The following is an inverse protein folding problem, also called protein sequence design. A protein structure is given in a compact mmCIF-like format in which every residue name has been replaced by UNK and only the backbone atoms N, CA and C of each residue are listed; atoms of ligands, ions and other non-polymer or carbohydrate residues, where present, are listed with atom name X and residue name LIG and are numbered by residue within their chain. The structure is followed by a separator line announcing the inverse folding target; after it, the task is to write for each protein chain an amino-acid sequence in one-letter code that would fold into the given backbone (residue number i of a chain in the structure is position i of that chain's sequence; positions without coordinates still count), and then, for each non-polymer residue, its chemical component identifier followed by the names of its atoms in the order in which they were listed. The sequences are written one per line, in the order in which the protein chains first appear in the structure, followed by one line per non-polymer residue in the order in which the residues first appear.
data_IF_878779726612
#
_entry.id   IF_878779726612
#
_cell.length_a   1.000
_cell.length_b   1.000
_cell.length_c   1.000
_cell.angle_alpha   90.00
_cell.angle_beta   90.00
_cell.angle_gamma   90.00
#
_symmetry.space_group_name_H-M   'P 1'
#
loop_
_entity.id
_entity.type
_entity.pdbx_description
1 polymer ?
#
# COMPACT_ATOMS: atom_id res chain seq x y z
N UNK A 1 -9.27 10.75 0.13
CA UNK A 1 -9.27 11.18 1.04
C UNK A 1 -9.67 12.98 1.44
N UNK A 2 -9.08 13.65 0.71
CA UNK A 2 -9.35 15.44 1.21
C UNK A 2 -10.81 15.34 0.07
N UNK A 3 -11.09 14.57 -1.04
CA UNK A 3 -12.02 14.79 -1.47
C UNK A 3 -13.31 14.49 -0.89
N UNK A 4 -13.24 13.55 -0.03
CA UNK A 4 -14.26 13.29 1.11
C UNK A 4 -15.06 14.01 1.74
N UNK A 5 -13.75 14.68 2.35
CA UNK A 5 -13.52 15.54 3.19
C UNK A 5 -13.68 17.03 2.59
N UNK A 6 -13.60 17.43 1.67
CA UNK A 6 -13.80 18.12 0.93
C UNK A 6 -15.59 18.61 0.59
N UNK A 7 -16.14 16.99 -0.17
CA UNK A 7 -17.58 16.80 -0.69
C UNK A 7 -18.49 16.54 0.55
N UNK A 8 -18.37 16.92 1.68
CA UNK A 8 -19.35 16.15 2.29
C UNK A 8 -18.88 17.30 3.88
N UNK A 9 -19.96 18.09 3.98
CA UNK A 9 -18.84 19.72 5.21
C UNK A 9 -20.03 19.01 6.18
N UNK A 10 -20.93 18.26 6.84
CA UNK A 10 -22.02 17.99 7.88
C UNK A 10 -22.10 16.45 7.78
N UNK A 11 -22.60 16.13 9.05
CA UNK A 11 -22.59 15.07 9.71
C UNK A 11 -22.63 13.56 9.01
N UNK A 12 -20.92 13.64 8.50
CA UNK A 12 -20.04 12.29 7.95
C UNK A 12 -19.17 12.15 8.91
N UNK A 13 -19.08 10.85 9.37
CA UNK A 13 -18.17 10.17 9.99
C UNK A 13 -16.95 9.36 9.09
N UNK A 14 -15.55 9.80 9.05
CA UNK A 14 -14.48 9.19 8.35
C UNK A 14 -13.62 8.66 9.14
N UNK A 15 -13.04 7.60 8.41
CA UNK A 15 -12.18 6.84 9.11
C UNK A 15 -11.25 6.21 7.98
N UNK A 16 -10.22 6.55 8.02
CA UNK A 16 -8.78 5.67 7.26
C UNK A 16 -8.32 4.60 8.17
N UNK A 17 -8.09 3.58 7.73
CA UNK A 17 -7.04 2.48 8.70
C UNK A 17 -6.30 2.57 7.50
N UNK A 18 -4.61 2.41 7.81
CA UNK A 18 -3.61 2.33 7.03
C UNK A 18 -2.91 0.49 7.87
N UNK A 19 -3.17 -0.81 6.88
CA UNK A 19 -2.58 -1.59 8.00
C UNK A 19 -0.84 -1.69 7.65
N UNK A 20 -0.65 -2.24 7.97
CA UNK A 20 0.87 -1.89 8.07
C UNK A 20 2.00 -3.16 8.57
N UNK A 21 2.50 -3.77 7.82
CA UNK A 21 3.26 -5.18 8.41
C UNK A 21 3.95 -5.19 9.34
N UNK A 22 4.77 -3.69 10.04
CA UNK A 22 5.95 -3.23 10.86
C UNK A 22 4.97 -3.30 12.03
N UNK A 23 4.20 -2.83 12.18
CA UNK A 23 3.48 -2.41 13.40
C UNK A 23 2.32 -3.17 13.94
N UNK A 24 2.49 -4.74 13.77
CA UNK A 24 1.38 -5.55 14.34
C UNK A 24 1.11 -6.15 15.59
N UNK A 25 2.55 -5.33 16.59
CA UNK A 25 1.96 -5.58 17.95
C UNK A 25 0.91 -4.58 18.67
N UNK A 26 0.51 -3.19 17.72
CA UNK A 26 -0.59 -2.41 17.85
C UNK A 26 -1.42 -2.70 17.20
N UNK A 27 -1.54 -3.05 16.03
CA UNK A 27 -2.24 -3.26 15.02
C UNK A 27 -3.48 -4.56 14.82
N UNK A 28 -4.12 -5.12 16.49
CA UNK A 28 -4.71 -6.07 17.10
C UNK A 28 -6.27 -5.51 16.77
N UNK A 29 -7.42 -6.31 16.14
CA UNK A 29 -8.65 -6.08 16.16
C UNK A 29 -9.04 -4.92 16.81
N UNK A 30 -9.00 -4.87 18.18
CA UNK A 30 -9.32 -3.69 19.07
C UNK A 30 -8.87 -2.61 18.87
N UNK A 31 -7.90 -2.79 18.70
CA UNK A 31 -7.03 -1.00 18.09
C UNK A 31 -7.21 -0.79 16.95
N UNK A 32 -7.46 -1.43 15.62
CA UNK A 32 -7.63 -0.71 14.26
C UNK A 32 -9.49 -0.83 14.42
N UNK A 33 -10.43 -1.15 15.57
CA UNK A 33 -11.85 -0.67 15.18
C UNK A 33 -11.86 0.58 16.28
N UNK A 34 -10.96 0.43 17.72
CA UNK A 34 -10.99 1.45 18.21
C UNK A 34 -10.54 2.54 17.72
N UNK A 35 -9.64 2.86 16.54
CA UNK A 35 -9.16 3.89 15.70
C UNK A 35 -9.81 4.57 14.45
N UNK A 36 -10.69 3.53 14.10
CA UNK A 36 -11.50 4.16 13.76
C UNK A 36 -12.90 4.92 14.61
N UNK A 37 -13.18 4.06 15.61
CA UNK A 37 -14.32 4.99 16.58
C UNK A 37 -13.25 6.36 16.87
N UNK A 38 -12.45 6.36 17.33
CA UNK A 38 -11.52 7.74 17.53
C UNK A 38 -11.28 8.58 16.56
N UNK A 39 -11.64 8.39 15.01
CA UNK A 39 -11.55 8.88 14.01
C UNK A 39 -12.95 9.82 13.83
N UNK A 40 -14.15 8.94 14.20
CA UNK A 40 -15.67 9.85 14.01
C UNK A 40 -15.47 11.48 15.39
N UNK A 41 -14.54 11.17 16.23
CA UNK A 41 -14.80 11.93 17.18
C UNK A 41 -13.85 13.10 17.13
N UNK A 42 -13.02 13.06 15.60
CA UNK A 42 -11.85 14.55 15.91
C UNK A 42 -12.82 15.50 15.52
N UNK A 43 -12.87 16.39 16.78
CA UNK A 43 -13.47 17.40 16.32
C UNK A 43 -15.05 17.91 17.12
N UNK A 44 -15.85 16.25 17.56
CA UNK A 44 -16.84 16.00 18.06
C UNK A 44 -16.53 16.04 19.77
N UNK A 45 -18.54 16.33 20.43
CA UNK A 45 -18.33 15.64 21.74
C UNK A 45 -18.36 14.58 21.75
N UNK A 46 -17.97 13.60 22.83
CA UNK A 46 -18.02 12.40 23.02
C UNK A 46 -19.65 11.73 23.15
N UNK A 47 -19.74 10.56 22.83
CA UNK A 47 -21.49 10.20 23.14
C UNK A 47 -21.22 9.51 24.66
N UNK A 48 -22.31 9.53 25.32
CA UNK A 48 -22.70 8.99 26.31
C UNK A 48 -22.81 7.40 26.36
N UNK A 49 -22.39 6.65 25.68
CA UNK A 49 -22.15 5.38 24.88
C UNK A 49 -20.86 5.19 25.14
N UNK A 50 -19.75 6.14 24.93
CA UNK A 50 -18.44 6.11 24.68
C UNK A 50 -18.03 6.21 26.27
N UNK A 51 -18.68 7.56 27.14
CA UNK A 51 -18.20 7.81 28.57
C UNK A 51 -18.83 6.64 29.22
N UNK A 52 -19.49 6.04 28.71
CA UNK A 52 -20.09 4.88 30.02
C UNK A 52 -19.40 3.92 29.54
N UNK A 53 -18.79 3.18 28.59
CA UNK A 53 -18.13 2.06 28.10
C UNK A 53 -16.23 2.98 28.74
N UNK A 54 -16.28 4.01 28.86
CA UNK A 54 -14.84 4.33 29.51
C UNK A 54 -14.64 4.02 30.86
N UNK A 55 -15.97 4.56 31.48
CA UNK A 55 -16.37 4.49 32.81
C UNK A 55 -16.43 3.15 33.68
N UNK A 56 -16.82 2.02 32.83
CA UNK A 56 -17.00 0.85 33.13
C UNK A 56 -15.85 -0.04 33.32
N UNK A 57 -14.77 0.44 32.48
CA UNK A 57 -13.55 -0.03 32.00
C UNK A 57 -11.94 0.41 32.97
N UNK A 58 -12.43 1.48 33.21
CA UNK A 58 -11.84 2.37 34.68
C UNK A 58 -11.87 1.89 35.63
N UNK A 59 -13.45 1.68 35.87
CA UNK A 59 -13.64 1.17 37.78
C UNK A 59 -13.18 -0.54 37.81
N UNK A 60 -13.33 -1.01 36.92
CA UNK A 60 -12.68 -2.56 36.80
C UNK A 60 -11.24 -2.88 36.54
N UNK A 61 -10.48 -1.48 36.29
CA UNK A 61 -9.22 -1.81 35.54
C UNK A 61 -9.48 -2.89 34.92
N UNK A 62 -9.92 -2.80 33.13
CA UNK A 62 -9.97 -3.75 32.39
C UNK A 62 -9.80 -3.01 31.04
N UNK A 63 -9.90 -3.14 30.05
CA UNK A 63 -9.63 -2.92 28.21
C UNK A 63 -11.02 -3.46 27.76
N UNK A 64 -11.70 -2.86 27.16
CA UNK A 64 -12.44 -3.45 26.09
C UNK A 64 -12.33 -4.41 25.33
N UNK A 65 -13.12 -5.19 25.00
CA UNK A 65 -13.36 -6.47 24.22
C UNK A 65 -13.73 -5.90 22.99
N UNK A 66 -13.23 -6.96 21.98
CA UNK A 66 -13.52 -6.36 20.33
C UNK A 66 -15.07 -6.51 20.06
N UNK A 67 -15.95 -7.14 20.95
CA UNK A 67 -17.24 -7.18 20.81
C UNK A 67 -17.81 -5.88 21.41
N UNK A 68 -17.43 -5.61 22.35
CA UNK A 68 -17.97 -4.13 22.86
C UNK A 68 -17.53 -2.82 22.38
N UNK A 69 -15.93 -2.81 21.52
CA UNK A 69 -16.23 -1.92 20.42
C UNK A 69 -16.75 -1.59 19.40
N UNK A 70 -16.95 -3.52 19.17
CA UNK A 70 -17.97 -3.65 17.66
C UNK A 70 -19.14 -3.01 18.18
N UNK A 71 -19.65 -3.31 19.25
CA UNK A 71 -21.08 -2.83 19.13
C UNK A 71 -20.95 -1.69 19.73
N UNK A 72 -20.27 -0.69 19.66
CA UNK A 72 -20.18 0.93 20.13
C UNK A 72 -20.22 1.46 19.05
N UNK A 73 -18.88 0.89 18.24
CA UNK A 73 -18.62 1.66 16.77
C UNK A 73 -20.02 1.37 15.86
N UNK A 74 -20.85 -0.47 16.03
CA UNK A 74 -21.93 0.27 15.21
C UNK A 74 -23.15 1.35 15.55
N UNK A 75 -23.40 1.45 17.22
CA UNK A 75 -24.20 2.23 17.98
C UNK A 75 -23.89 3.56 17.37
N UNK A 76 -22.51 3.91 17.26
CA UNK A 76 -21.99 5.48 16.92
C UNK A 76 -21.90 5.68 15.25
N UNK A 77 -22.55 4.70 14.92
CA UNK A 77 -22.69 4.90 13.04
C UNK A 77 -23.36 5.43 13.06
N UNK A 78 -25.10 5.40 13.24
CA UNK A 78 -26.03 5.96 13.33
C UNK A 78 -26.46 7.43 13.78
N UNK A 79 -25.63 7.65 14.58
CA UNK A 79 -25.14 9.21 14.70
C UNK A 79 -25.17 10.02 13.52
N UNK A 80 -24.63 9.24 12.32
CA UNK A 80 -23.87 10.24 11.39
C UNK A 80 -25.27 10.19 10.20
N UNK A 81 -25.34 11.03 8.97
CA UNK A 81 -26.14 10.68 8.07
C UNK A 81 -25.23 9.60 7.17
N UNK A 82 -24.07 9.69 6.64
CA UNK A 82 -23.28 9.04 6.01
C UNK A 82 -21.91 8.40 6.94
N UNK A 83 -21.83 7.10 6.81
CA UNK A 83 -19.98 6.83 7.24
C UNK A 83 -19.28 6.36 5.84
N UNK A 84 -18.09 6.64 6.09
CA UNK A 84 -17.30 5.90 4.65
C UNK A 84 -16.10 5.80 5.86
N UNK A 85 -15.85 4.35 5.67
CA UNK A 85 -14.39 3.60 6.53
C UNK A 85 -13.50 2.95 5.31
N UNK A 86 -12.50 3.19 5.08
CA UNK A 86 -11.66 3.12 4.23
C UNK A 86 -10.43 2.18 4.85
N UNK A 87 -9.84 0.88 4.83
CA UNK A 87 -8.78 0.30 4.88
C UNK A 87 -7.95 0.01 3.68
N UNK A 88 -6.90 0.66 3.98
CA UNK A 88 -5.72 0.55 2.78
C UNK A 88 -4.47 -0.68 3.39
N UNK A 89 -3.83 -1.87 2.22
CA UNK A 89 -3.30 -2.38 2.59
C UNK A 89 -4.06 -3.68 3.52
N UNK A 90 -5.55 -4.41 3.38
CA UNK A 90 -5.55 -5.32 4.44
C UNK A 90 -4.34 -6.15 4.03
N UNK A 91 -4.20 -7.00 3.41
CA UNK A 91 -2.99 -8.06 3.47
C UNK A 91 -1.62 -7.59 4.17
N UNK A 92 -1.84 -6.89 4.74
CA UNK A 92 -0.35 -6.07 6.04
C UNK A 92 -1.07 -6.47 6.95
N UNK A 93 -2.18 -6.32 7.30
CA UNK A 93 -2.97 -6.39 8.74
C UNK A 93 -2.31 -8.16 9.10
N UNK A 94 -2.22 -8.19 10.24
CA UNK A 94 -1.55 -9.57 11.15
C UNK A 94 -2.56 -10.50 10.91
N UNK A 95 -2.02 -12.10 10.29
CA UNK A 95 -2.96 -12.90 10.19
C UNK A 95 -2.87 -14.00 11.56
N UNK A 96 -1.75 -13.83 12.73
CA UNK A 96 -1.52 -14.29 13.58
C UNK A 96 -3.17 -14.22 14.76
N UNK A 97 -3.17 -15.23 15.05
CA UNK A 97 -4.55 -15.15 15.96
C UNK A 97 -5.70 -14.78 15.36
N UNK A 98 -5.78 -15.35 13.83
CA UNK A 98 -6.47 -14.58 13.12
C UNK A 98 -6.93 -13.52 13.29
N UNK A 99 -6.14 -12.32 13.45
CA UNK A 99 -6.74 -10.78 13.87
C UNK A 99 -7.16 -10.06 12.37
N UNK A 100 -6.90 -10.35 11.57
CA UNK A 100 -7.31 -9.84 9.75
C UNK A 100 -8.65 -10.36 9.80
N UNK A 101 -8.98 -11.85 9.87
CA UNK A 101 -10.38 -12.47 10.01
C UNK A 101 -11.17 -11.64 10.70
N UNK A 102 -10.79 -11.37 12.25
CA UNK A 102 -11.78 -10.85 13.23
C UNK A 102 -11.84 -9.58 12.82
N UNK A 103 -11.19 -8.85 12.68
CA UNK A 103 -11.14 -7.44 12.38
C UNK A 103 -12.01 -7.07 11.13
N UNK A 104 -11.89 -8.16 9.62
CA UNK A 104 -12.81 -8.25 8.48
C UNK A 104 -13.89 -8.58 8.96
N UNK A 105 -14.55 -9.21 9.61
CA UNK A 105 -15.62 -9.88 10.08
C UNK A 105 -16.83 -9.03 11.23
N UNK A 106 -15.85 -8.17 11.52
CA UNK A 106 -16.72 -7.11 12.10
C UNK A 106 -16.68 -5.98 11.02
N UNK A 107 -16.02 -5.50 10.70
CA UNK A 107 -16.38 -4.28 9.06
C UNK A 107 -17.19 -4.93 8.32
N UNK A 108 -17.44 -6.12 8.03
CA UNK A 108 -18.34 -6.62 7.06
C UNK A 108 -19.75 -6.91 8.11
N UNK A 109 -19.77 -6.51 9.28
CA UNK A 109 -21.73 -6.53 10.10
C UNK A 109 -21.55 -5.38 9.50
N UNK A 110 -20.97 -4.10 9.93
CA UNK A 110 -21.07 -2.86 9.08
C UNK A 110 -21.53 -2.62 7.74
N UNK A 111 -21.51 -3.57 7.02
CA UNK A 111 -21.83 -2.96 6.11
C UNK A 111 -23.17 -2.68 5.34
N UNK A 112 -24.03 -2.70 5.99
CA UNK A 112 -25.42 -1.98 6.37
C UNK A 112 -25.10 -0.60 6.57
N UNK A 113 -24.52 -0.06 7.25
CA UNK A 113 -24.59 1.11 7.96
C UNK A 113 -23.63 2.06 7.27
N UNK A 114 -21.89 1.33 6.66
CA UNK A 114 -20.97 1.99 6.14
C UNK A 114 -21.07 1.82 4.98
N UNK A 115 -20.14 2.60 4.11
CA UNK A 115 -19.80 2.33 2.80
C UNK A 115 -18.14 1.99 3.24
N UNK A 116 -17.78 0.90 2.69
CA UNK A 116 -16.33 0.40 2.85
C UNK A 116 -16.16 0.42 1.75
N UNK A 117 -14.59 0.80 1.85
CA UNK A 117 -13.53 0.52 1.21
C UNK A 117 -12.24 -0.27 1.18
N UNK A 118 -12.07 -1.07 0.77
CA UNK A 118 -10.67 -1.79 0.94
C UNK A 118 -10.12 -2.06 0.30
N UNK A 119 -8.56 -2.17 0.08
CA UNK A 119 -7.43 -2.50 -0.93
C UNK A 119 -6.64 -3.20 -0.49
N UNK A 120 -6.12 -4.15 -1.19
CA UNK A 120 -5.20 -5.44 -0.61
C UNK A 120 -4.78 -6.22 -2.35
N UNK A 121 -3.60 -6.47 -1.78
CA UNK A 121 -3.06 -7.34 -3.14
C UNK A 121 -4.13 -8.70 -3.61
N UNK A 122 -4.58 -9.49 -4.40
CA UNK A 122 -5.01 -9.95 -4.59
C UNK A 122 -5.14 -11.78 -3.71
N UNK A 123 -4.13 -11.73 -2.95
CA UNK A 123 -3.60 -12.75 -1.85
C UNK A 123 -4.92 -13.16 -1.06
N UNK A 124 -5.76 -12.23 -0.35
CA UNK A 124 -7.18 -12.24 -0.17
C UNK A 124 -8.09 -12.42 -0.92
N UNK A 125 -8.67 -13.63 -0.51
CA UNK A 125 -10.10 -14.07 -0.74
C UNK A 125 -10.88 -12.94 -1.26
N UNK A 126 -11.53 -12.56 -2.06
CA UNK A 126 -12.70 -11.72 -3.01
C UNK A 126 -14.25 -11.90 -1.85
N UNK A 127 -13.92 -11.10 -1.35
CA UNK A 127 -15.69 -10.29 0.09
C UNK A 127 -16.96 -10.88 -1.16
N UNK A 128 -17.73 -11.50 -0.82
CA UNK A 128 -19.00 -12.34 -1.87
C UNK A 128 -19.52 -11.00 -1.20
N UNK A 129 -20.46 -10.56 -2.49
CA UNK A 129 -21.52 -9.51 -2.81
C UNK A 129 -20.95 -8.12 -2.56
N UNK A 130 -19.35 -7.97 -2.92
CA UNK A 130 -18.51 -6.48 -3.05
C UNK A 130 -18.40 -6.05 -4.67
N UNK A 131 -18.24 -5.00 -4.82
CA UNK A 131 -17.57 -4.49 -6.03
C UNK A 131 -16.35 -4.72 -5.85
N UNK A 132 -15.64 -5.28 -7.08
CA UNK A 132 -14.00 -5.80 -7.40
C UNK A 132 -13.72 -5.08 -7.82
N UNK A 133 -12.70 -3.78 -8.18
CA UNK A 133 -11.61 -3.57 -9.12
C UNK A 133 -10.23 -3.42 -8.62
N UNK A 134 -10.08 -4.42 -10.04
CA UNK A 134 -8.62 -4.88 -10.02
C UNK A 134 -7.90 -3.47 -10.82
N UNK A 135 -6.77 -3.27 -10.18
CA UNK A 135 -5.94 -1.92 -10.71
C UNK A 135 -4.63 -2.09 -10.84
N UNK A 136 -4.91 -2.45 -12.56
CA UNK A 136 -3.45 -2.71 -13.26
C UNK A 136 -3.40 -1.83 -14.15
N UNK A 137 -1.86 -1.44 -14.41
CA UNK A 137 -1.34 -0.89 -15.49
C UNK A 137 -2.03 -0.71 -16.69
N UNK A 138 -2.52 0.10 -17.28
CA UNK A 138 -2.77 -0.44 -19.14
C UNK A 138 -1.62 -0.52 -19.69
N UNK A 139 -1.39 -0.42 -20.72
CA UNK A 139 -0.55 -0.50 -21.88
C UNK A 139 -0.07 0.92 -22.17
N UNK A 140 -1.47 1.76 -21.91
CA UNK A 140 -0.61 2.86 -22.68
C UNK A 140 -0.52 3.85 -20.80
N UNK A 141 -0.50 3.46 -19.97
CA UNK A 141 0.32 4.02 -18.83
C UNK A 141 1.23 3.86 -19.02
N UNK A 142 1.98 2.83 -19.09
CA UNK A 142 2.73 1.98 -19.36
C UNK A 142 3.76 2.88 -20.41
N UNK A 143 3.31 2.90 -21.23
CA UNK A 143 3.99 3.78 -22.63
C UNK A 143 3.93 4.75 -22.16
N UNK A 144 3.42 5.69 -22.00
CA UNK A 144 3.25 7.28 -21.27
C UNK A 144 4.57 7.38 -19.93
N UNK A 145 5.11 6.41 -19.28
CA UNK A 145 5.50 6.21 -18.58
C UNK A 145 7.10 5.76 -18.78
N UNK A 146 6.96 5.01 -20.23
CA UNK A 146 8.30 4.70 -20.31
C UNK A 146 8.92 5.70 -21.20
N UNK A 147 8.46 6.26 -21.89
CA UNK A 147 8.37 8.06 -23.03
C UNK A 147 8.91 8.79 -22.13
N UNK A 148 8.05 9.27 -20.82
CA UNK A 148 8.35 9.96 -20.39
C UNK A 148 10.22 9.95 -19.37
N UNK A 149 10.28 8.58 -19.15
CA UNK A 149 11.32 8.49 -18.72
C UNK A 149 12.45 8.81 -20.19
N UNK A 150 11.98 7.88 -21.38
CA UNK A 150 13.49 8.18 -22.15
C UNK A 150 13.83 9.23 -22.10
N UNK A 151 12.92 10.68 -22.43
CA UNK A 151 13.01 11.46 -22.60
C UNK A 151 13.46 12.86 -21.66
N UNK A 152 13.28 12.09 -20.37
CA UNK A 152 14.16 12.60 -18.81
C UNK A 152 15.89 12.44 -19.48
N UNK A 153 15.91 11.38 -20.06
CA UNK A 153 17.23 10.76 -20.58
C UNK A 153 17.95 10.72 -21.75
N UNK A 154 18.80 12.43 -21.57
CA UNK A 154 19.49 12.78 -22.96
C UNK A 154 20.03 11.55 -23.43
N UNK A 155 20.61 11.03 -22.60
CA UNK A 155 21.83 9.62 -23.15
C UNK A 155 20.91 8.57 -23.93
N UNK A 156 19.87 7.98 -23.18
CA UNK A 156 18.91 7.37 -23.28
C UNK A 156 18.29 7.29 -24.76
N UNK A 157 17.53 8.79 -24.79
CA UNK A 157 17.32 9.02 -26.12
C UNK A 157 17.73 9.17 -27.26
N UNK A 158 19.40 9.22 -26.65
CA UNK A 158 20.19 9.20 -27.70
C UNK A 158 20.64 8.00 -28.18
N UNK A 159 20.69 7.36 -27.64
CA UNK A 159 20.61 5.71 -27.91
C UNK A 159 19.32 5.19 -28.54
N UNK A 160 18.46 5.26 -28.24
CA UNK A 160 17.26 4.84 -28.91
C UNK A 160 16.70 6.04 -30.07
N UNK A 161 17.64 6.85 -30.79
CA UNK A 161 17.30 7.60 -31.94
C UNK A 161 16.27 6.77 -32.77
N UNK A 162 16.59 5.59 -33.08
CA UNK A 162 15.90 4.46 -33.94
C UNK A 162 14.77 4.41 -33.61
N UNK A 163 13.59 4.44 -34.56
CA UNK A 163 11.56 4.16 -33.60
C UNK A 163 11.95 2.58 -33.91
N UNK A 164 12.43 1.86 -34.22
CA UNK A 164 12.87 0.32 -34.53
C UNK A 164 13.17 -0.28 -32.69
N UNK A 165 14.01 0.39 -32.26
CA UNK A 165 14.97 0.41 -30.88
C UNK A 165 14.10 0.55 -29.76
N UNK A 166 13.15 2.19 -30.14
CA UNK A 166 12.56 2.68 -29.16
C UNK A 166 11.29 1.79 -29.16
N UNK A 167 10.63 1.35 -30.38
CA UNK A 167 9.44 0.41 -30.00
C UNK A 167 9.57 -1.35 -29.25
N UNK A 168 10.86 -1.71 -29.98
CA UNK A 168 11.20 -3.22 -29.28
C UNK A 168 11.35 -2.71 -27.76
N UNK A 169 12.07 -1.54 -27.29
CA UNK A 169 12.54 -1.47 -25.61
C UNK A 169 11.28 -1.27 -25.15
N UNK A 170 10.31 -0.67 -25.83
CA UNK A 170 8.69 -0.10 -25.22
C UNK A 170 8.15 -1.62 -25.11
N UNK A 171 8.06 -2.34 -25.63
CA UNK A 171 7.25 -3.69 -26.02
C UNK A 171 7.56 -4.60 -24.98
N UNK A 172 8.91 -4.69 -24.96
CA UNK A 172 9.55 -5.69 -24.12
C UNK A 172 9.46 -5.48 -22.90
N UNK A 173 9.43 -3.96 -22.22
CA UNK A 173 9.22 -3.58 -21.33
C UNK A 173 7.64 -3.68 -20.69
N UNK A 174 6.96 -3.64 -21.76
CA UNK A 174 5.32 -3.51 -21.28
C UNK A 174 4.79 -4.93 -20.96
N UNK A 175 5.77 -6.05 -21.81
CA UNK A 175 5.24 -7.40 -21.97
C UNK A 175 5.67 -8.00 -20.08
N UNK A 176 7.38 -7.61 -19.88
CA UNK A 176 7.98 -7.55 -18.81
C UNK A 176 7.28 -7.03 -16.76
N UNK A 177 6.82 -6.20 -17.72
CA UNK A 177 6.25 -5.30 -16.37
C UNK A 177 4.53 -6.09 -16.49
N UNK A 178 4.06 -7.06 -17.17
CA UNK A 178 2.50 -7.45 -17.05
C UNK A 178 2.17 -6.48 -16.00
N UNK A 179 1.31 -4.94 -16.46
CA UNK A 179 0.41 -4.30 -15.91
C UNK A 179 1.46 -4.00 -14.40
N UNK A 180 2.53 -4.22 -14.14
CA UNK A 180 3.19 -3.79 -12.62
C UNK A 180 4.14 -2.33 -12.99
N UNK A 181 3.68 -1.21 -12.39
CA UNK A 181 4.44 0.15 -12.57
C UNK A 181 5.87 0.08 -11.96
N UNK A 182 5.97 -0.39 -11.19
CA UNK A 182 6.87 -0.77 -10.47
C UNK A 182 7.76 -1.75 -10.92
N UNK A 183 7.57 -2.57 -11.78
CA UNK A 183 8.51 -3.35 -12.14
C UNK A 183 8.82 -2.55 -13.40
N UNK A 184 8.02 -2.09 -14.37
CA UNK A 184 8.37 -0.86 -15.26
C UNK A 184 9.77 -0.09 -14.94
N UNK A 185 9.58 0.37 -13.40
CA UNK A 185 10.14 1.38 -13.17
C UNK A 185 11.79 0.83 -12.69
N UNK A 186 11.93 -0.44 -12.23
CA UNK A 186 12.62 -1.09 -12.52
C UNK A 186 13.62 -1.39 -13.03
N UNK A 187 12.87 -1.46 -13.87
CA UNK A 187 13.72 -2.12 -15.63
C UNK A 187 14.52 -0.95 -16.17
N UNK A 188 13.52 0.19 -15.92
CA UNK A 188 13.64 1.77 -16.53
C UNK A 188 14.95 2.30 -16.04
N UNK A 189 14.94 1.87 -14.73
CA UNK A 189 16.27 2.63 -13.68
C UNK A 189 17.35 1.67 -14.04
N UNK A 190 17.31 0.10 -14.71
CA UNK A 190 18.46 -0.46 -14.93
C UNK A 190 19.12 0.01 -16.44
N UNK A 191 18.23 0.22 -17.47
CA UNK A 191 18.17 0.70 -18.94
C UNK A 191 18.68 1.70 -19.02
N UNK A 192 18.64 2.91 -17.86
CA UNK A 192 19.02 4.43 -18.26
C UNK A 192 20.04 4.44 -17.82
N UNK A 193 21.22 3.06 -16.92
CA UNK A 193 22.66 3.32 -17.00
C UNK A 193 23.45 2.48 -17.90
N UNK A 194 22.51 2.21 -18.90
CA UNK A 194 23.50 1.97 -20.14
C UNK A 194 23.85 3.06 -20.93
N UNK A 195 25.28 2.73 -21.69
CA UNK A 195 26.50 3.86 -21.60
C UNK A 195 26.30 3.53 -23.64
N UNK A 196 26.28 2.47 -24.29
CA UNK A 196 26.69 1.91 -25.62
C UNK A 196 24.91 1.22 -26.20
N UNK A 197 24.41 1.46 -27.14
CA UNK A 197 23.52 0.07 -27.54
C UNK A 197 23.60 -0.94 -27.88
N UNK A 198 25.03 -1.39 -27.67
CA UNK A 198 25.02 -2.89 -27.30
C UNK A 198 24.99 -3.45 -25.59
N UNK A 199 25.69 -2.42 -24.66
CA UNK A 199 24.88 -2.64 -23.39
C UNK A 199 23.49 -2.26 -23.42
N UNK A 200 22.44 -1.73 -23.43
CA UNK A 200 21.08 -1.07 -23.74
C UNK A 200 20.01 -2.89 -23.91
N UNK A 201 20.69 -3.47 -25.45
CA UNK A 201 20.59 -4.45 -25.80
C UNK A 201 20.89 -5.38 -24.89
N UNK A 202 21.66 -5.85 -24.23
CA UNK A 202 21.96 -7.00 -23.76
C UNK A 202 21.31 -6.78 -22.02
N UNK A 203 20.86 -5.31 -21.34
CA UNK A 203 19.99 -5.54 -20.40
C UNK A 203 18.89 -5.29 -20.69
N UNK A 204 18.04 -5.24 -22.25
CA UNK A 204 16.95 -5.64 -22.80
C UNK A 204 16.39 -6.64 -22.57
N UNK A 205 17.53 -7.77 -23.13
CA UNK A 205 17.54 -8.93 -23.24
C UNK A 205 17.17 -9.84 -21.89
N UNK A 206 18.11 -9.13 -21.02
CA UNK A 206 17.97 -10.01 -19.38
C UNK A 206 16.89 -9.40 -18.84
N UNK A 207 16.25 -8.27 -19.46
CA UNK A 207 15.04 -8.46 -18.05
C UNK A 207 13.87 -9.63 -17.73
N UNK A 208 14.10 -9.49 -16.62
CA UNK A 208 13.83 -10.30 -15.50
C UNK A 208 12.35 -10.43 -15.80
N UNK A 209 11.48 -11.84 -14.84
CA UNK A 209 9.65 -11.37 -15.30
C UNK A 209 9.67 -11.73 -13.29
N UNK A 210 8.79 -10.52 -13.31
CA UNK A 210 8.38 -10.49 -11.77
C UNK A 210 9.19 -9.83 -11.11
N UNK A 211 8.83 -9.45 -9.92
CA UNK A 211 9.09 -8.43 -9.17
C UNK A 211 10.76 -8.92 -8.25
N UNK A 212 10.13 -10.43 -7.59
CA UNK A 212 11.21 -11.45 -6.91
C UNK A 212 12.85 -11.13 -7.59
N UNK A 213 12.61 -11.82 -9.03
CA UNK A 213 14.08 -11.73 -9.73
C UNK A 213 14.46 -10.39 -10.16
N UNK A 214 13.51 -9.26 -10.32
CA UNK A 214 13.99 -8.00 -10.45
C UNK A 214 14.82 -7.91 -9.16
N UNK A 215 14.07 -7.58 -8.03
CA UNK A 215 15.04 -7.94 -6.70
C UNK A 215 16.45 -8.36 -6.36
N UNK A 216 16.53 -9.27 -7.10
CA UNK A 216 17.58 -10.46 -7.05
C UNK A 216 18.77 -10.08 -7.63
N UNK A 217 18.31 -9.54 -9.21
CA UNK A 217 19.31 -8.87 -9.93
C UNK A 217 19.51 -7.38 -9.61
N UNK A 218 18.96 -6.91 -8.52
CA UNK A 218 19.54 -5.79 -8.30
C UNK A 218 20.28 -5.99 -7.21
N UNK A 219 20.04 -7.22 -5.92
CA UNK A 219 21.31 -7.35 -5.43
C UNK A 219 22.44 -7.74 -5.65
N UNK A 220 22.48 -8.38 -6.93
CA UNK A 220 23.61 -9.08 -7.72
C UNK A 220 24.34 -7.96 -8.44
N UNK A 221 23.27 -6.65 -9.01
CA UNK A 221 24.41 -5.80 -9.25
C UNK A 221 25.12 -5.20 -7.60
N UNK A 222 24.19 -4.80 -6.67
CA UNK A 222 25.30 -4.37 -5.70
C UNK A 222 26.33 -4.94 -5.15
N UNK A 223 26.27 -6.04 -5.47
CA UNK A 223 27.04 -7.30 -4.99
C UNK A 223 28.09 -7.57 -5.76
N UNK A 224 28.17 -6.72 -7.37
CA UNK A 224 28.93 -6.46 -8.17
C UNK A 224 30.07 -5.34 -8.16
N UNK A 225 29.58 -4.56 -6.97
CA UNK A 225 29.89 -3.31 -7.35
C UNK A 225 31.47 -3.06 -6.05
N UNK A 226 32.58 -2.51 -6.40
CA UNK A 226 33.34 -2.12 -5.53
C UNK A 226 33.20 -2.37 -4.15
N UNK A 227 34.31 -3.00 -3.34
CA UNK A 227 34.76 -3.18 -2.19
C UNK A 227 33.61 -2.47 -1.10
N UNK A 228 34.21 -1.15 -1.21
CA UNK A 228 34.17 -0.06 -0.38
C UNK A 228 32.35 -0.06 -0.32
N UNK A 229 31.97 0.68 -1.63
CA UNK A 229 30.13 0.48 -1.98
C UNK A 229 29.04 -0.83 -1.84
N UNK A 230 29.82 -1.84 -2.09
CA UNK A 230 29.18 -3.14 -1.55
C UNK A 230 28.78 -2.97 -0.47
N UNK A 231 29.86 -2.84 0.66
CA UNK A 231 30.25 -3.21 2.08
C UNK A 231 29.27 -1.75 2.53
N UNK A 232 29.51 -0.58 1.88
CA UNK A 232 28.36 0.37 2.63
C UNK A 232 26.80 -0.02 2.02
N UNK A 233 26.27 0.06 1.03
CA UNK A 233 25.12 -0.63 0.47
C UNK A 233 24.39 -1.36 1.84
N UNK A 234 25.01 -2.76 1.76
CA UNK A 234 24.67 -4.02 2.61
C UNK A 234 24.97 -3.77 3.90
N UNK A 235 25.43 -2.25 4.47
CA UNK A 235 25.53 -1.58 6.04
C UNK A 235 23.93 -0.99 6.33
N UNK A 236 23.57 -0.22 5.30
CA UNK A 236 22.73 1.04 4.75
C UNK A 236 21.85 -0.28 5.03
N UNK A 237 21.41 -1.31 4.06
CA UNK A 237 20.46 -1.73 3.87
C UNK A 237 20.06 -2.59 5.12
N UNK A 238 20.82 -3.27 5.71
CA UNK A 238 20.77 -3.44 7.02
C UNK A 238 20.27 -2.97 7.81
N UNK A 239 20.45 -1.61 8.15
CA UNK A 239 20.02 -0.57 9.09
C UNK A 239 18.76 -0.23 8.60
N UNK A 240 18.09 -0.16 7.31
CA UNK A 240 17.15 -0.15 7.03
C UNK A 240 16.02 -0.95 7.18
N UNK A 241 16.64 -2.20 7.38
CA UNK A 241 15.72 -3.54 7.61
C UNK A 241 15.32 -4.17 8.58
N UNK A 242 16.45 -3.55 9.81
CA UNK A 242 16.27 -3.81 11.21
C UNK A 242 15.91 -2.26 11.90
N UNK A 243 15.58 -1.01 11.04
CA UNK A 243 14.96 0.05 12.04
C UNK A 243 13.79 -0.49 12.95
N UNK A 244 14.00 -0.13 14.22
CA UNK A 244 12.98 -0.20 14.73
C UNK A 244 11.85 1.21 14.89
N UNK A 245 12.42 2.22 14.24
CA UNK A 245 11.57 3.44 13.42
C UNK A 245 11.85 3.62 12.34
N UNK A 246 10.52 4.27 11.57
CA UNK A 246 10.90 4.95 10.08
C UNK A 246 12.25 5.69 10.80
N UNK A 247 12.83 5.68 9.45
CA UNK A 247 14.25 6.71 9.15
C UNK A 247 13.36 8.08 8.67
N UNK A 248 13.70 9.08 9.42
CA UNK A 248 13.48 10.21 9.13
C UNK A 248 14.21 11.16 8.23
N UNK A 249 14.12 11.88 7.14
CA UNK A 249 14.08 12.42 6.37
C UNK A 249 15.05 13.68 6.06
#
# INVERSE_FOLDING_TARGET
MDHLRTEFTKDVGLAVVYCNYKEQEIQTPVNLLSSILRQFYDGISLSENIKALYRKHVERKTCPTIVEVAELLSAETKRFSKVFVIVDALDECPEENHYRKLFFGRLQALKSTVHLMITSRPEISAIADSVQLEIVASREDLDRYIEGRILQSSRLNDLLRGDEDRSRLKETIIQKADGMILLAQIHMTALVTATSKRELSQLLDNLTDGLDAAYEKTSERIDNQATQDRALAWRVLGWVSHALRPLSK
#
